data_IF_797306215795
#
_entry.id   IF_797306215795
#
_cell.length_a   1.000
_cell.length_b   1.000
_cell.length_c   1.000
_cell.angle_alpha   90.00
_cell.angle_beta   90.00
_cell.angle_gamma   90.00
#
_symmetry.space_group_name_H-M   'P 1'
#
loop_
_entity.id
_entity.type
_entity.pdbx_description
1 polymer ?
#
# COMPACT_ATOMS: atom_id res chain seq x y z
N UNK A 1 -23.30 -6.73 -0.85
CA UNK A 1 -22.38 -6.11 -0.57
C UNK A 1 -21.08 -7.18 -0.27
N UNK A 2 -20.66 -7.33 -1.69
CA UNK A 2 -19.24 -8.91 -0.96
C UNK A 2 -18.17 -8.03 -0.95
N UNK A 3 -18.00 -8.20 0.70
CA UNK A 3 -17.02 -8.09 1.26
C UNK A 3 -15.39 -8.46 0.58
N UNK A 4 -14.96 -7.57 -0.32
CA UNK A 4 -13.71 -8.33 -1.07
C UNK A 4 -12.71 -7.73 0.22
N UNK A 5 -11.83 -9.23 0.37
CA UNK A 5 -10.78 -8.54 1.68
C UNK A 5 -9.82 -8.04 0.75
N UNK A 6 -9.62 -6.33 0.71
CA UNK A 6 -8.15 -5.70 0.09
C UNK A 6 -6.85 -6.54 0.78
N UNK A 7 -6.71 -7.28 0.11
CA UNK A 7 -4.93 -7.40 0.37
C UNK A 7 -3.58 -5.75 0.22
N UNK A 8 -2.74 -6.17 0.91
CA UNK A 8 -1.41 -5.57 0.21
C UNK A 8 -1.12 -5.14 -0.98
N UNK A 9 -1.00 -6.47 -2.06
CA UNK A 9 -0.68 -6.70 -2.96
C UNK A 9 -1.68 -6.80 -3.87
N UNK A 10 -3.21 -6.26 -3.57
CA UNK A 10 -3.99 -5.37 -4.61
C UNK A 10 -3.99 -3.96 -4.74
N UNK A 11 -3.50 -3.57 -2.90
CA UNK A 11 -2.79 -1.66 -3.11
C UNK A 11 -1.89 -1.76 -4.22
N UNK A 12 0.12 -2.63 -4.23
CA UNK A 12 0.81 -2.18 -4.60
C UNK A 12 0.04 -2.34 -5.76
N UNK A 13 -0.27 -3.32 -6.64
CA UNK A 13 -0.82 -3.77 -7.63
C UNK A 13 -1.83 -2.31 -8.41
N UNK A 14 -2.54 -1.56 -7.70
CA UNK A 14 -3.60 -0.30 -7.75
C UNK A 14 -2.27 0.99 -8.07
N UNK A 15 -1.49 0.65 -7.16
CA UNK A 15 -0.09 1.53 -6.93
C UNK A 15 0.51 1.74 -8.78
N UNK A 16 0.69 0.34 -8.71
CA UNK A 16 2.20 -0.09 -10.21
C UNK A 16 1.23 0.83 -11.39
N UNK A 17 -0.05 0.22 -11.29
CA UNK A 17 -1.18 0.53 -12.68
C UNK A 17 -1.27 2.13 -12.78
N UNK A 18 -1.56 2.94 -11.87
CA UNK A 18 -1.59 4.06 -11.55
C UNK A 18 -0.59 5.44 -11.75
N UNK A 19 0.46 4.87 -11.35
CA UNK A 19 1.99 5.45 -11.18
C UNK A 19 2.65 5.15 -11.76
N UNK A 20 2.69 3.64 -12.61
CA UNK A 20 3.50 3.22 -13.71
C UNK A 20 4.83 2.85 -13.00
N UNK A 21 5.24 2.77 -11.59
CA UNK A 21 6.75 2.37 -10.90
C UNK A 21 6.53 1.21 -11.10
N UNK A 22 7.65 -0.24 -11.18
CA UNK A 22 7.65 -2.04 -11.52
C UNK A 22 7.00 -1.65 -10.39
N UNK A 23 6.38 -3.65 -9.95
CA UNK A 23 5.67 -3.83 -8.78
C UNK A 23 6.51 -3.51 -7.88
N UNK A 24 7.66 -3.78 -8.11
CA UNK A 24 8.91 -4.02 -6.22
C UNK A 24 8.77 -2.71 -5.52
N UNK A 25 8.89 -1.39 -6.45
CA UNK A 25 8.68 -0.21 -6.11
C UNK A 25 7.79 0.33 -5.35
N UNK A 26 6.32 -0.10 -6.24
CA UNK A 26 4.89 -0.45 -6.19
C UNK A 26 5.15 -0.30 -4.49
N UNK A 27 5.03 -2.23 -3.99
CA UNK A 27 5.05 -2.79 -2.99
C UNK A 27 5.73 -2.05 -1.95
N UNK A 28 7.37 -1.45 -2.38
CA UNK A 28 8.16 -0.68 -1.34
C UNK A 28 7.80 0.68 -1.16
N UNK A 29 7.06 1.26 -1.52
CA UNK A 29 6.14 2.73 -1.83
C UNK A 29 4.71 2.35 -0.52
N UNK A 30 4.27 1.63 -1.02
CA UNK A 30 2.61 0.95 -0.16
C UNK A 30 3.15 0.69 1.49
N UNK A 31 4.48 0.19 1.55
CA UNK A 31 4.77 -0.76 2.58
C UNK A 31 5.48 0.57 3.48
N UNK A 32 6.62 1.47 2.88
CA UNK A 32 6.89 2.87 3.12
C UNK A 32 5.46 3.42 4.25
N UNK A 33 4.71 3.73 3.28
CA UNK A 33 3.16 4.86 3.57
C UNK A 33 2.95 4.26 4.66
N UNK A 34 2.49 2.65 4.90
CA UNK A 34 1.52 2.34 6.28
C UNK A 34 2.43 1.65 7.08
N UNK A 35 3.92 2.21 7.54
CA UNK A 35 4.74 2.00 8.24
C UNK A 35 5.01 3.39 9.04
N UNK A 36 4.97 4.33 7.83
CA UNK A 36 4.98 5.85 8.34
C UNK A 36 3.27 5.93 9.08
N UNK A 37 2.45 5.60 8.75
CA UNK A 37 0.98 5.69 9.32
C UNK A 37 0.77 5.15 10.64
N UNK A 38 1.59 4.23 10.64
CA UNK A 38 1.20 3.22 11.72
C UNK A 38 2.34 3.24 13.01
N UNK A 39 3.45 4.36 12.77
CA UNK A 39 4.41 5.00 13.61
C UNK A 39 4.44 6.34 14.24
N UNK A 40 3.33 6.88 13.15
CA UNK A 40 2.42 8.26 13.59
C UNK A 40 1.37 8.07 14.57
N UNK A 41 0.10 6.85 14.39
CA UNK A 41 -0.48 6.61 15.39
C UNK A 41 0.00 6.18 16.61
N UNK A 42 1.11 5.21 16.27
CA UNK A 42 1.84 4.96 17.41
C UNK A 42 2.37 5.94 18.70
N UNK A 43 2.99 7.15 17.34
CA UNK A 43 3.74 8.19 18.21
C UNK A 43 2.17 9.23 19.28
N UNK A 44 1.26 9.17 18.89
CA UNK A 44 0.28 10.33 19.58
C UNK A 44 0.07 11.66 18.36
#
# INVERSE_FOLDING_TARGET
MTNKTLTRMDLADAVHEEVGLSRNESADLVESVLTQMSDALAGG
#
